data_IF_458216637528
#
_entry.id   IF_458216637528
#
_cell.length_a   1.000
_cell.length_b   1.000
_cell.length_c   1.000
_cell.angle_alpha   90.00
_cell.angle_beta   90.00
_cell.angle_gamma   90.00
#
_symmetry.space_group_name_H-M   'P 1'
#
loop_
_entity.id
_entity.type
_entity.pdbx_description
1 polymer ?
#
# COMPACT_ATOMS: atom_id res chain seq x y z
N UNK A 1 22.29 40.69 -39.91
CA UNK A 1 22.81 41.81 -38.73
C UNK A 1 21.51 42.93 -39.30
N UNK A 2 20.88 43.36 -38.51
CA UNK A 2 20.36 43.77 -37.32
C UNK A 2 18.87 44.45 -37.57
N UNK A 3 18.19 43.64 -36.96
CA UNK A 3 17.28 43.93 -35.24
C UNK A 3 16.33 45.68 -35.76
N UNK A 4 14.92 45.93 -35.69
CA UNK A 4 15.03 46.91 -35.37
C UNK A 4 14.72 47.41 -33.76
N UNK A 5 15.32 48.31 -33.29
CA UNK A 5 14.99 48.72 -31.91
C UNK A 5 13.27 49.00 -31.50
N UNK A 6 12.76 48.57 -30.02
CA UNK A 6 12.52 48.87 -28.75
C UNK A 6 11.32 49.65 -28.92
N UNK A 7 10.39 49.13 -27.97
CA UNK A 7 9.39 49.78 -27.17
C UNK A 7 8.77 48.44 -26.60
N UNK A 8 9.18 48.63 -25.83
CA UNK A 8 8.84 48.80 -24.49
C UNK A 8 7.26 47.89 -23.76
N UNK A 9 7.70 47.71 -22.62
CA UNK A 9 6.57 46.98 -21.92
C UNK A 9 7.13 46.62 -20.38
N UNK A 10 7.03 47.37 -19.61
CA UNK A 10 6.43 46.98 -18.44
C UNK A 10 7.15 46.11 -17.12
N UNK A 11 8.00 46.45 -16.10
CA UNK A 11 8.36 45.32 -15.42
C UNK A 11 7.18 45.53 -14.53
N UNK A 12 6.51 44.52 -14.53
CA UNK A 12 5.62 43.98 -13.23
C UNK A 12 6.93 42.95 -13.43
N UNK A 13 7.22 42.80 -11.45
CA UNK A 13 7.59 41.64 -11.10
C UNK A 13 6.22 41.52 -10.37
N UNK A 14 5.69 40.26 -10.51
CA UNK A 14 4.11 39.90 -10.19
C UNK A 14 3.74 38.58 -10.55
N UNK A 15 4.17 37.81 -9.72
CA UNK A 15 3.99 36.41 -9.84
C UNK A 15 4.81 35.41 -9.62
N UNK A 16 6.10 35.59 -8.57
CA UNK A 16 6.92 34.30 -8.39
C UNK A 16 6.84 33.55 -7.39
N UNK A 17 5.69 33.20 -7.27
CA UNK A 17 4.76 32.04 -6.39
C UNK A 17 4.18 31.51 -7.71
N UNK A 18 4.02 30.69 -8.54
CA UNK A 18 3.88 29.48 -9.03
C UNK A 18 2.76 29.14 -7.82
N UNK A 19 1.67 28.76 -8.51
CA UNK A 19 0.44 28.35 -7.30
C UNK A 19 1.13 26.34 -7.13
N UNK A 20 1.17 26.55 -6.03
CA UNK A 20 1.80 24.79 -5.80
C UNK A 20 0.66 24.02 -6.41
N UNK A 21 1.82 22.63 -7.26
CA UNK A 21 1.00 21.99 -7.74
C UNK A 21 0.38 21.18 -6.97
N UNK A 22 -0.75 21.53 -7.65
CA UNK A 22 -2.09 20.58 -7.10
C UNK A 22 -1.58 19.52 -6.85
N UNK A 23 -1.71 18.53 -5.92
CA UNK A 23 -1.41 16.91 -5.71
C UNK A 23 -1.66 16.75 -6.72
N UNK A 24 -1.36 15.99 -7.48
CA UNK A 24 -2.51 15.32 -8.46
C UNK A 24 -2.67 13.69 -7.85
N UNK A 25 -4.03 13.64 -7.91
CA UNK A 25 -4.67 12.70 -6.96
C UNK A 25 -4.50 11.62 -7.79
N UNK A 26 -3.57 10.80 -7.89
CA UNK A 26 -2.99 9.38 -8.01
C UNK A 26 -3.97 8.38 -7.86
N UNK A 27 -5.08 8.21 -8.23
CA UNK A 27 -6.62 7.28 -8.22
C UNK A 27 -5.86 5.76 -8.27
N UNK A 28 -4.55 5.59 -8.69
CA UNK A 28 -4.12 4.68 -8.78
C UNK A 28 -4.69 3.66 -7.18
N UNK A 29 -4.83 2.63 -6.96
CA UNK A 29 -5.25 1.85 -6.17
C UNK A 29 -4.18 1.96 -4.88
N UNK A 30 -4.32 2.34 -3.91
CA UNK A 30 -2.86 2.81 -2.81
C UNK A 30 -2.54 1.44 -2.38
N UNK A 31 -1.55 0.87 -3.40
CA UNK A 31 -0.85 -0.33 -2.97
C UNK A 31 0.07 -0.10 -1.78
N UNK A 32 -0.05 0.89 -1.14
CA UNK A 32 1.07 1.65 0.09
C UNK A 32 0.45 0.23 1.36
N UNK A 33 1.96 0.04 1.92
CA UNK A 33 1.91 -0.76 3.01
C UNK A 33 1.87 0.41 4.46
N UNK A 34 1.85 1.46 4.05
CA UNK A 34 2.03 2.03 5.16
C UNK A 34 0.28 2.55 6.07
N UNK A 35 0.56 2.49 6.91
CA UNK A 35 -0.56 3.13 8.37
C UNK A 35 -0.19 4.55 8.33
N UNK A 36 -1.03 5.35 7.78
CA UNK A 36 -0.71 7.08 7.78
C UNK A 36 -1.56 7.37 9.62
N UNK A 37 -2.07 6.73 10.56
CA UNK A 37 -2.41 6.97 11.45
C UNK A 37 -1.46 6.92 12.57
N UNK A 38 -1.19 5.33 12.56
CA UNK A 38 -0.12 5.22 13.60
C UNK A 38 1.51 5.10 13.09
N UNK A 39 1.53 6.26 11.89
CA UNK A 39 2.79 6.38 11.71
C UNK A 39 3.56 5.07 11.26
N UNK A 40 2.94 3.91 11.06
CA UNK A 40 4.14 2.44 11.03
C UNK A 40 4.02 1.42 9.50
N UNK A 41 4.40 0.83 9.73
CA UNK A 41 4.90 -0.04 8.22
C UNK A 41 3.49 -1.33 8.98
N UNK A 42 2.29 -1.62 7.44
CA UNK A 42 1.90 -2.48 7.85
C UNK A 42 2.40 -3.86 7.66
N UNK A 43 2.22 -4.69 8.52
CA UNK A 43 2.80 -6.18 8.16
C UNK A 43 1.39 -7.25 8.63
N UNK A 44 1.03 -8.21 8.12
CA UNK A 44 0.51 -9.33 9.03
C UNK A 44 1.06 -9.80 9.96
N UNK A 45 0.35 -10.19 11.09
CA UNK A 45 0.59 -10.70 12.13
C UNK A 45 0.71 -12.31 12.26
N UNK A 46 0.55 -12.70 11.04
CA UNK A 46 0.80 -14.21 10.66
C UNK A 46 0.45 -14.50 9.17
N UNK A 47 1.56 -15.92 8.64
CA UNK A 47 0.56 -16.28 7.31
C UNK A 47 -0.29 -16.11 7.00
N UNK A 48 -1.35 -15.64 5.65
CA UNK A 48 -2.38 -15.86 5.18
C UNK A 48 -2.71 -17.38 5.03
N UNK A 49 -3.67 -17.53 5.02
CA UNK A 49 -4.46 -18.47 4.34
C UNK A 49 -4.22 -19.44 3.43
N UNK A 50 -4.08 -18.45 2.18
CA UNK A 50 -3.37 -19.01 0.81
C UNK A 50 -1.92 -18.62 0.51
N UNK A 51 -0.98 -18.41 1.93
CA UNK A 51 0.46 -18.06 1.56
C UNK A 51 1.11 -18.57 0.58
N UNK A 52 1.90 -17.94 0.00
CA UNK A 52 2.59 -18.47 -1.33
C UNK A 52 4.02 -19.02 -0.73
N UNK A 53 3.97 -18.82 0.72
CA UNK A 53 5.42 -19.65 1.31
C UNK A 53 4.77 -20.79 2.19
N UNK A 54 2.99 -21.54 2.23
CA UNK A 54 2.95 -22.42 2.54
C UNK A 54 3.06 -23.81 1.96
N UNK A 55 3.45 -25.04 2.56
CA UNK A 55 3.83 -26.07 2.00
C UNK A 55 2.25 -26.20 1.48
N UNK A 56 2.54 -26.89 0.02
CA UNK A 56 0.77 -27.65 -0.47
C UNK A 56 0.97 -26.77 -1.51
N UNK A 57 1.58 -25.39 -1.94
CA UNK A 57 1.60 -24.41 -2.94
C UNK A 57 -0.09 -23.83 -3.04
N UNK A 58 -1.35 -23.45 -1.51
CA UNK A 58 -2.46 -23.22 -1.84
C UNK A 58 -2.75 -21.65 -2.64
N UNK A 59 -1.97 -21.47 -3.46
CA UNK A 59 -2.24 -20.63 -4.38
C UNK A 59 -1.57 -20.39 -5.49
N UNK A 60 -1.54 -21.93 -5.90
CA UNK A 60 -1.72 -22.76 -7.56
C UNK A 60 -0.83 -21.86 -7.71
N UNK A 61 0.53 -21.18 -7.61
CA UNK A 61 1.78 -20.98 -8.07
C UNK A 61 2.34 -21.86 -8.94
N UNK A 62 2.48 -21.01 -10.72
CA UNK A 62 3.29 -22.24 -11.66
C UNK A 62 4.68 -22.60 -11.11
N UNK A 63 4.93 -23.20 -11.58
CA UNK A 63 6.34 -23.66 -11.22
C UNK A 63 7.77 -22.89 -11.51
N UNK A 64 8.43 -22.76 -10.61
CA UNK A 64 9.47 -21.35 -10.89
C UNK A 64 8.51 -19.76 -10.30
N UNK A 65 7.27 -19.52 -10.17
CA UNK A 65 6.75 -18.39 -9.32
C UNK A 65 7.06 -17.86 -8.54
N UNK A 66 7.23 -18.65 -7.44
CA UNK A 66 8.03 -18.17 -6.18
C UNK A 66 9.13 -17.80 -6.61
N UNK A 67 10.20 -18.37 -6.67
CA UNK A 67 11.68 -17.92 -6.94
C UNK A 67 11.67 -17.15 -7.50
N UNK A 68 10.72 -16.80 -8.77
CA UNK A 68 10.87 -15.35 -9.32
C UNK A 68 10.72 -14.34 -8.69
N UNK A 69 9.14 -14.11 -8.15
CA UNK A 69 9.15 -13.03 -7.05
C UNK A 69 10.18 -12.47 -6.12
N UNK A 70 10.25 -14.02 -5.10
CA UNK A 70 11.13 -13.59 -3.79
C UNK A 70 12.59 -12.86 -4.65
N UNK A 71 12.86 -13.38 -6.19
CA UNK A 71 13.79 -12.39 -6.78
C UNK A 71 14.04 -11.06 -6.91
N UNK A 72 13.12 -10.98 -7.35
CA UNK A 72 12.54 -9.35 -8.06
C UNK A 72 12.40 -8.46 -6.54
N UNK A 73 11.88 -9.12 -5.70
CA UNK A 73 11.43 -8.46 -4.46
C UNK A 73 12.69 -8.59 -3.55
N UNK A 74 13.84 -9.08 -3.69
CA UNK A 74 15.00 -8.85 -3.52
C UNK A 74 15.69 -8.18 -3.72
N UNK A 75 15.89 -8.10 -5.83
CA UNK A 75 16.74 -7.26 -6.33
C UNK A 75 16.46 -5.84 -6.34
N UNK A 76 15.51 -5.97 -6.85
CA UNK A 76 14.91 -4.14 -6.21
C UNK A 76 15.00 -3.56 -4.94
N UNK A 77 15.04 -4.58 -4.69
CA UNK A 77 15.32 -4.33 -2.78
C UNK A 77 13.61 -3.56 -2.23
N UNK A 78 12.82 -4.38 -2.20
CA UNK A 78 11.50 -4.38 -1.94
C UNK A 78 11.04 -5.08 -0.94
N UNK A 79 9.86 -5.73 -1.18
CA UNK A 79 9.29 -6.43 -0.30
C UNK A 79 7.71 -7.06 -1.33
N UNK A 80 7.20 -8.28 -0.47
CA UNK A 80 5.65 -8.60 -0.64
C UNK A 80 4.80 -8.04 -0.55
N UNK A 81 4.06 -7.37 -1.03
CA UNK A 81 2.58 -7.37 -0.63
C UNK A 81 1.82 -8.20 -0.26
N UNK A 82 0.77 -8.58 0.54
CA UNK A 82 -0.03 -10.05 0.85
C UNK A 82 -0.84 -9.70 -0.18
N UNK A 83 -1.34 -11.13 -1.24
CA UNK A 83 -2.13 -10.91 -2.06
C UNK A 83 -3.74 -10.72 -1.43
N UNK A 84 -3.61 -11.29 -0.08
CA UNK A 84 -5.09 -11.35 0.86
C UNK A 84 -5.49 -9.70 0.72
N UNK A 85 -4.38 -9.12 1.49
CA UNK A 85 -4.90 -7.56 1.18
C UNK A 85 -5.19 -6.78 0.02
N UNK A 86 -4.41 -7.21 -1.10
CA UNK A 86 -4.41 -6.75 -2.33
C UNK A 86 -5.92 -5.93 -2.30
N UNK A 87 -6.43 -5.00 -2.88
CA UNK A 87 -7.82 -4.44 -3.80
C UNK A 87 -8.66 -4.97 -4.69
N UNK A 88 -7.64 -5.61 -5.30
CA UNK A 88 -8.03 -6.51 -6.25
C UNK A 88 -8.53 -8.12 -5.68
N UNK A 89 -8.19 -8.34 -4.68
CA UNK A 89 -8.62 -9.77 -3.98
C UNK A 89 -9.88 -9.67 -3.23
N UNK A 90 -10.91 -8.22 -3.18
CA UNK A 90 -11.53 -7.58 -2.73
C UNK A 90 -11.79 -7.29 -1.28
N UNK A 91 -10.16 -7.38 -0.42
CA UNK A 91 -10.27 -7.17 0.96
C UNK A 91 -10.62 -5.96 1.34
N UNK A 92 -11.65 -6.15 2.35
CA UNK A 92 -11.75 -4.75 2.95
C UNK A 92 -10.61 -4.33 3.83
N UNK A 93 -9.33 -4.66 3.63
CA UNK A 93 -8.25 -3.98 4.98
C UNK A 93 -7.20 -3.61 3.60
N UNK A 94 -6.76 -2.75 4.39
CA UNK A 94 -5.69 -2.00 3.19
C UNK A 94 -4.33 -2.84 3.14
N UNK A 95 -3.48 -2.74 2.12
CA UNK A 95 -2.54 -3.49 1.93
C UNK A 95 -1.58 -3.77 2.85
N UNK A 96 -0.72 -5.08 3.37
CA UNK A 96 -0.45 -5.15 4.33
C UNK A 96 1.44 -6.19 3.75
N UNK A 97 2.29 -6.25 3.94
CA UNK A 97 3.41 -6.52 3.67
C UNK A 97 3.15 -8.32 4.19
N UNK A 98 3.23 -9.00 3.63
CA UNK A 98 3.62 -10.32 3.38
C UNK A 98 4.60 -10.90 4.91
N UNK A 99 3.59 -11.65 5.72
CA UNK A 99 4.48 -12.28 6.97
C UNK A 99 5.47 -13.06 6.66
N UNK A 100 5.13 -14.27 5.69
CA UNK A 100 5.86 -15.08 5.19
C UNK A 100 7.35 -14.65 4.62
N UNK A 101 7.26 -13.57 3.44
CA UNK A 101 8.31 -12.58 3.06
C UNK A 101 8.94 -11.98 4.27
N UNK A 102 8.27 -11.62 5.30
CA UNK A 102 9.27 -10.59 5.82
C UNK A 102 10.29 -11.41 7.24
N UNK A 103 9.26 -12.96 7.87
CA UNK A 103 10.27 -13.82 8.45
C UNK A 103 11.49 -14.74 7.57
N UNK A 104 11.19 -15.04 6.45
CA UNK A 104 12.11 -15.26 5.46
C UNK A 104 13.64 -14.66 4.95
N UNK A 105 13.34 -13.23 4.97
CA UNK A 105 14.26 -12.24 4.01
C UNK A 105 14.45 -11.26 5.20
N UNK A 106 15.65 -10.70 5.16
CA UNK A 106 16.44 -9.72 5.50
C UNK A 106 16.36 -8.65 4.31
N UNK A 107 15.75 -7.81 3.64
CA UNK A 107 15.94 -6.94 2.87
C UNK A 107 16.20 -5.73 3.46
N UNK A 108 16.74 -4.90 2.81
CA UNK A 108 17.56 -3.43 3.62
C UNK A 108 16.60 -2.54 3.52
N UNK A 109 15.63 -2.98 2.97
CA UNK A 109 13.89 -2.03 2.99
C UNK A 109 13.40 -2.39 4.30
N UNK A 110 13.26 -3.57 4.92
CA UNK A 110 12.49 -3.99 5.66
C UNK A 110 13.23 -3.66 6.77
N UNK A 111 14.48 -3.81 6.30
CA UNK A 111 15.09 -3.23 8.08
C UNK A 111 15.06 -1.21 8.53
N UNK A 112 14.91 -1.04 6.54
CA UNK A 112 14.96 0.45 6.86
C UNK A 112 13.39 0.94 7.55
N UNK A 113 12.40 -0.01 7.20
CA UNK A 113 11.45 0.39 7.43
C UNK A 113 11.02 -0.07 8.27
N UNK A 114 11.56 -1.26 9.65
CA UNK A 114 11.49 -1.79 10.73
C UNK A 114 12.68 -0.51 11.67
N UNK A 115 13.62 0.74 11.10
CA UNK A 115 13.74 0.85 11.88
C UNK A 115 13.38 2.17 12.34
N UNK A 116 13.18 3.01 11.28
CA UNK A 116 12.31 4.22 10.95
C UNK A 116 10.98 4.80 11.45
N UNK A 117 10.15 3.57 11.03
CA UNK A 117 8.91 3.46 11.37
C UNK A 117 8.16 2.55 12.12
N UNK A 118 8.78 1.36 11.97
CA UNK A 118 8.23 0.04 13.20
C UNK A 118 7.18 -0.89 12.39
N UNK A 119 7.00 -1.79 12.86
CA UNK A 119 6.37 -2.47 12.03
C UNK A 119 4.48 -2.71 12.96
N UNK A 120 3.40 -2.26 12.66
CA UNK A 120 1.96 -2.77 12.75
C UNK A 120 1.47 -3.97 12.47
N UNK A 121 1.58 -5.26 13.56
CA UNK A 121 0.99 -6.28 12.87
C UNK A 121 -0.79 -6.31 12.75
N UNK A 122 -0.78 -6.64 11.50
CA UNK A 122 -2.55 -6.89 10.98
C UNK A 122 -2.93 -7.76 10.74
N UNK A 123 -4.29 -8.53 11.36
CA UNK A 123 -4.69 -9.95 11.26
C UNK A 123 -5.08 -9.95 10.11
N UNK A 124 -4.65 -11.28 9.36
CA UNK A 124 -4.82 -12.04 7.84
C UNK A 124 -6.49 -11.58 7.73
N UNK A 125 -6.92 -11.13 6.73
CA UNK A 125 -8.52 -10.90 6.52
C UNK A 125 -8.93 -12.60 6.11
N UNK A 126 -10.26 -13.06 6.70
CA UNK A 126 -10.38 -14.32 6.56
C UNK A 126 -11.04 -14.53 4.97
N UNK A 127 -10.88 -15.50 4.31
CA UNK A 127 -11.33 -16.09 3.12
C UNK A 127 -13.05 -16.64 3.52
N UNK A 128 -14.03 -15.23 2.68
CA UNK A 128 -15.46 -15.72 3.34
C UNK A 128 -15.82 -15.19 4.07
N UNK A 129 -15.71 -14.37 4.76
CA UNK A 129 -15.97 -13.19 5.60
C UNK A 129 -16.63 -11.70 4.60
N UNK A 130 -17.77 -11.58 3.98
CA UNK A 130 -18.25 -10.20 3.26
C UNK A 130 -18.15 -9.68 4.46
N UNK A 131 -18.01 -8.21 4.71
CA UNK A 131 -18.42 -7.53 5.79
C UNK A 131 -20.00 -7.33 6.01
N UNK A 132 -20.28 -8.20 7.03
CA UNK A 132 -21.55 -8.91 7.87
C UNK A 132 -21.65 -6.55 7.80
N UNK A 133 -22.75 -6.01 7.68
CA UNK A 133 -23.27 -5.02 7.74
C UNK A 133 -23.21 -4.97 9.47
N UNK A 134 -22.58 -4.38 10.34
CA UNK A 134 -22.87 -4.62 11.76
C UNK A 134 -24.27 -4.56 11.97
N UNK A 135 -24.63 -4.89 12.43
CA UNK A 135 -26.13 -5.65 13.05
C UNK A 135 -26.59 -3.78 13.17
N UNK A 136 -27.57 -2.98 12.54
CA UNK A 136 -28.58 -2.80 13.03
C UNK A 136 -28.57 -2.42 14.56
N UNK A 137 -28.56 -1.10 15.10
CA UNK A 137 -29.75 -0.23 15.76
C UNK A 137 -30.59 -0.63 15.47
N UNK A 138 -31.59 -1.90 16.07
CA UNK A 138 -32.87 -2.43 16.42
C UNK A 138 -33.01 -2.53 17.63
N UNK A 139 -33.93 -1.37 18.08
CA UNK A 139 -34.52 -1.37 19.25
C UNK A 139 -34.75 0.33 19.94
N UNK A 140 -35.79 0.71 19.10
CA UNK A 140 -37.01 1.04 20.23
C UNK A 140 -38.11 1.72 19.45
N UNK A 141 -38.82 0.97 18.90
CA UNK A 141 -40.19 1.79 18.62
C UNK A 141 -40.95 1.26 20.33
N UNK A 142 -41.44 2.94 20.97
CA UNK A 142 -42.39 3.35 21.41
C UNK A 142 -41.94 4.43 21.39
N UNK A 143 -43.20 5.33 21.48
CA UNK A 143 -43.32 6.74 22.45
C UNK A 143 -44.37 7.79 21.64
N UNK A 144 -45.52 7.57 22.13
CA UNK A 144 -46.91 8.69 21.72
C UNK A 144 -47.61 8.54 20.69
#
# INVERSE_FOLDING_TARGET
MRARAAHDKDMTMDNMFDAADEPDVDRSPRLSVGDPELRKTRRLARECATCIFKPGNPMHLTPGRLQQMVREARGDAGYIICHSTLPYAGSPVPPALCRGFADRYRTWQLQVMEHLWGFVDVEPPHPGTDPTPSAECLGDTDHA
#
